data_IF_079286268391
#
_entry.id   IF_079286268391
#
_cell.length_a   1.000
_cell.length_b   1.000
_cell.length_c   1.000
_cell.angle_alpha   90.00
_cell.angle_beta   90.00
_cell.angle_gamma   90.00
#
_symmetry.space_group_name_H-M   'P 1'
#
loop_
_entity.id
_entity.type
_entity.pdbx_description
1 polymer ?
#
# COMPACT_ATOMS: atom_id res chain seq x y z
N UNK A 1 -0.42 5.27 17.54
CA UNK A 1 -1.06 6.06 16.69
C UNK A 1 -1.51 5.50 15.24
N UNK A 2 -2.95 5.44 15.11
CA UNK A 2 -3.30 4.53 14.02
C UNK A 2 -2.95 5.74 12.81
N UNK A 3 -2.48 5.20 12.18
CA UNK A 3 -2.36 5.81 10.80
C UNK A 3 -3.50 5.34 9.91
N UNK A 4 -4.51 5.50 10.03
CA UNK A 4 -5.90 5.52 9.12
C UNK A 4 -5.74 6.92 8.03
N UNK A 5 -5.47 6.66 6.89
CA UNK A 5 -5.80 7.28 5.61
C UNK A 5 -6.86 7.99 5.81
N UNK A 6 -7.04 9.09 5.76
CA UNK A 6 -8.47 9.79 5.77
C UNK A 6 -9.16 9.52 4.34
N UNK A 7 -10.70 9.50 4.61
CA UNK A 7 -11.30 9.20 3.54
C UNK A 7 -11.05 9.65 2.00
N UNK A 8 -10.79 11.15 2.00
CA UNK A 8 -10.03 12.09 0.97
C UNK A 8 -8.89 11.73 0.90
N UNK A 9 -7.99 10.59 1.26
CA UNK A 9 -6.55 10.30 0.99
C UNK A 9 -6.76 8.92 0.20
N UNK A 10 -8.31 8.38 1.03
CA UNK A 10 -8.55 7.10 0.01
C UNK A 10 -9.36 7.03 -1.44
N UNK A 11 -9.78 8.45 -1.63
CA UNK A 11 -10.45 9.08 -2.69
C UNK A 11 -9.44 8.95 -3.89
N UNK A 12 -8.18 9.36 -3.99
CA UNK A 12 -6.82 9.54 -4.64
C UNK A 12 -6.05 8.62 -5.29
N UNK A 13 -6.28 7.70 -4.27
CA UNK A 13 -5.34 6.11 -4.29
C UNK A 13 -6.28 5.03 -5.25
N UNK A 14 -7.30 5.46 -5.28
CA UNK A 14 -8.34 3.99 -5.93
C UNK A 14 -8.10 4.01 -7.31
N UNK A 15 -8.11 5.28 -8.24
CA UNK A 15 -7.19 5.25 -9.38
C UNK A 15 -6.08 4.68 -9.80
N UNK A 16 -5.03 4.77 -8.71
CA UNK A 16 -3.70 4.58 -8.69
C UNK A 16 -3.56 2.61 -8.60
N UNK A 17 -4.88 2.07 -8.28
CA UNK A 17 -4.54 1.07 -7.94
C UNK A 17 -4.83 0.15 -8.99
N UNK A 18 -3.97 -1.02 -9.81
CA UNK A 18 -4.39 -1.83 -10.97
C UNK A 18 -5.66 -2.71 -10.45
N UNK A 19 -6.46 -2.36 -9.98
CA UNK A 19 -7.83 -3.14 -9.60
C UNK A 19 -8.70 -3.45 -11.02
N UNK A 20 -8.31 -4.97 -10.97
CA UNK A 20 -8.58 -5.80 -12.14
C UNK A 20 -7.63 -6.89 -13.07
N UNK A 21 -6.26 -6.94 -12.53
CA UNK A 21 -5.62 -8.23 -12.99
C UNK A 21 -5.34 -8.81 -12.38
N UNK A 22 -5.54 -9.13 -11.32
CA UNK A 22 -5.14 -9.94 -10.53
C UNK A 22 -6.57 -11.12 -9.25
N UNK A 23 -7.58 -10.48 -9.92
CA UNK A 23 -8.67 -11.01 -9.13
C UNK A 23 -8.88 -10.62 -8.13
N UNK A 24 -10.00 -11.02 -6.87
CA UNK A 24 -10.56 -10.74 -5.67
C UNK A 24 -9.60 -10.10 -4.89
N UNK A 25 -8.98 -8.74 -4.67
CA UNK A 25 -7.96 -8.20 -4.26
C UNK A 25 -8.47 -6.82 -3.56
N UNK A 26 -9.68 -6.10 -3.66
CA UNK A 26 -9.50 -4.63 -3.83
C UNK A 26 -9.14 -4.38 -2.42
N UNK A 27 -9.22 -5.00 -0.72
CA UNK A 27 -8.97 -4.83 0.60
C UNK A 27 -7.55 -5.03 0.55
N UNK A 28 -7.09 -6.22 0.26
CA UNK A 28 -5.52 -6.18 0.55
C UNK A 28 -4.68 -5.61 -0.06
N UNK A 29 -5.05 -4.99 -1.62
CA UNK A 29 -4.53 -4.09 -2.27
C UNK A 29 -4.04 -2.86 -1.87
N UNK A 30 -5.47 -2.41 -1.09
CA UNK A 30 -5.36 -1.29 -0.57
C UNK A 30 -4.61 -1.06 0.86
N UNK A 31 -4.78 -2.02 1.70
CA UNK A 31 -4.10 -2.28 3.19
C UNK A 31 -2.45 -2.31 2.27
N UNK A 32 -2.01 -3.13 1.31
CA UNK A 32 -0.89 -3.00 1.28
C UNK A 32 0.11 -1.77 0.09
N UNK A 33 -0.90 -0.78 0.06
CA UNK A 33 -0.39 0.53 -0.72
C UNK A 33 -0.69 1.38 0.39
N UNK A 34 -1.19 1.02 1.29
CA UNK A 34 -1.56 1.95 2.71
C UNK A 34 -0.03 1.89 3.29
N UNK A 35 0.25 0.60 3.46
CA UNK A 35 1.14 0.18 4.18
C UNK A 35 2.72 1.19 3.45
N UNK A 36 2.74 1.32 1.56
CA UNK A 36 3.70 2.01 1.24
C UNK A 36 3.95 3.48 1.19
N UNK A 37 2.96 4.07 1.83
CA UNK A 37 2.18 5.68 2.32
C UNK A 37 2.82 5.72 3.74
N UNK A 38 2.20 4.81 4.60
CA UNK A 38 2.78 5.16 5.95
C UNK A 38 4.42 5.11 5.40
N UNK A 39 5.08 3.88 4.81
CA UNK A 39 6.74 4.25 4.81
C UNK A 39 7.38 5.16 4.62
N UNK A 40 6.93 5.81 3.63
CA UNK A 40 7.07 7.04 3.15
C UNK A 40 6.59 8.62 3.59
N UNK A 41 5.71 8.29 4.49
CA UNK A 41 5.13 9.37 5.36
C UNK A 41 6.11 9.32 6.86
N UNK A 42 6.39 8.07 7.38
CA UNK A 42 6.79 7.90 8.44
C UNK A 42 8.53 8.16 8.48
N UNK A 43 8.87 7.56 7.16
CA UNK A 43 10.41 7.21 7.40
C UNK A 43 11.06 6.27 7.59
N UNK A 44 10.37 5.75 8.56
CA UNK A 44 10.63 4.22 9.17
C UNK A 44 11.10 3.16 8.21
N UNK A 45 11.50 2.04 8.81
CA UNK A 45 11.95 0.59 7.95
C UNK A 45 10.43 -0.28 7.75
N UNK A 46 10.81 -0.56 6.48
CA UNK A 46 9.69 -1.67 6.03
C UNK A 46 9.27 -2.43 6.91
N UNK A 47 10.31 -3.55 8.04
CA UNK A 47 10.50 -4.08 9.27
C UNK A 47 9.54 -3.70 10.46
N UNK A 48 9.82 -2.46 10.34
CA UNK A 48 8.53 -1.51 11.67
C UNK A 48 7.31 -1.28 10.89
N UNK A 49 6.68 -1.40 9.40
CA UNK A 49 5.47 -1.52 9.26
C UNK A 49 4.50 -2.22 10.00
N UNK A 50 3.49 -1.65 10.52
CA UNK A 50 2.33 -2.40 11.01
C UNK A 50 1.80 -4.00 10.45
N UNK A 51 1.36 -4.79 11.02
CA UNK A 51 1.26 -6.04 10.03
C UNK A 51 -0.78 -5.72 10.01
N UNK A 52 -0.98 -4.82 10.37
CA UNK A 52 -2.57 -4.28 10.05
C UNK A 52 -2.78 -3.72 7.97
N UNK A 53 -1.15 -3.38 7.68
CA UNK A 53 -1.48 -3.71 5.88
C UNK A 53 -0.89 -4.83 5.46
N UNK A 54 -0.55 -6.04 5.95
CA UNK A 54 -0.04 -7.20 5.59
C UNK A 54 0.98 -7.11 5.87
N UNK A 55 1.50 -8.49 5.36
CA UNK A 55 3.64 -8.72 5.49
C UNK A 55 4.04 -7.71 4.87
N UNK A 56 5.25 -6.93 5.56
CA UNK A 56 6.12 -5.74 5.29
C UNK A 56 6.72 -6.57 3.84
N UNK A 57 7.18 -7.64 3.38
CA UNK A 57 7.70 -8.42 2.30
C UNK A 57 6.82 -8.31 1.17
N UNK A 58 5.29 -8.87 1.29
CA UNK A 58 4.66 -8.93 0.14
C UNK A 58 4.59 -6.77 -0.23
N UNK A 59 4.29 -5.99 0.61
CA UNK A 59 4.38 -4.44 0.56
C UNK A 59 5.42 -4.30 -0.45
N UNK A 60 6.88 -4.48 0.27
CA UNK A 60 7.36 -4.30 -0.78
C UNK A 60 8.15 -4.87 -2.01
N UNK A 61 7.48 -6.14 -2.46
CA UNK A 61 7.45 -7.06 -3.38
C UNK A 61 6.59 -5.71 -4.44
N UNK A 62 5.11 -5.87 -3.58
CA UNK A 62 4.12 -4.77 -4.67
C UNK A 62 4.94 -3.10 -5.19
N UNK A 63 5.54 -2.69 -4.48
CA UNK A 63 5.74 -1.38 -4.16
C UNK A 63 7.00 -1.57 -5.26
N UNK A 64 8.09 -2.80 -5.43
CA UNK A 64 8.83 -3.39 -6.22
C UNK A 64 8.33 -2.81 -7.63
N UNK A 65 7.25 -3.97 -7.80
CA UNK A 65 6.55 -3.75 -9.11
C UNK A 65 5.80 -2.71 -9.62
N UNK A 66 5.44 -2.14 -8.84
CA UNK A 66 5.02 -0.74 -9.21
C UNK A 66 6.03 0.23 -9.78
N UNK A 67 7.33 0.11 -8.86
CA UNK A 67 8.30 0.84 -9.44
C UNK A 67 8.73 0.87 -10.67
N UNK A 68 9.00 -0.98 -11.05
CA UNK A 68 9.48 -1.58 -12.22
C UNK A 68 8.39 -1.08 -13.27
N UNK A 69 7.17 -1.17 -13.04
CA UNK A 69 6.09 -0.92 -14.15
C UNK A 69 5.96 0.56 -14.28
N UNK A 70 6.80 1.38 -14.07
CA UNK A 70 6.48 3.12 -14.46
C UNK A 70 5.58 4.04 -13.35
N UNK A 71 4.88 2.97 -12.73
CA UNK A 71 3.74 3.89 -12.10
C UNK A 71 4.09 5.07 -10.77
#
# INVERSE_FOLDING_TARGET
MRVQLSAAEREFVEPCLPIGEYGPYPERLRQQFEGVIWHFKTGSQWREMPGEFGAWSTVHNRFRQWRDAGV
#
